data_IF_532762942747
#
_entry.id   IF_532762942747
#
_cell.length_a   1.000
_cell.length_b   1.000
_cell.length_c   1.000
_cell.angle_alpha   90.00
_cell.angle_beta   90.00
_cell.angle_gamma   90.00
#
_symmetry.space_group_name_H-M   'P 1'
#
loop_
_entity.id
_entity.type
_entity.pdbx_description
1 polymer ?
#
# COMPACT_ATOMS: atom_id res chain seq x y z
N UNK A 1 -50.19 -20.39 -32.31
CA UNK A 1 -49.19 -20.14 -32.08
C UNK A 1 -48.50 -18.60 -32.84
N UNK A 2 -48.65 -17.81 -32.48
CA UNK A 2 -48.20 -16.18 -32.96
C UNK A 2 -46.92 -15.81 -31.78
N UNK A 3 -45.56 -15.92 -32.14
CA UNK A 3 -45.10 -15.47 -31.41
C UNK A 3 -44.66 -13.81 -31.99
N UNK A 4 -44.80 -12.57 -30.85
CA UNK A 4 -44.66 -11.34 -31.30
C UNK A 4 -43.45 -11.05 -32.03
N UNK A 5 -43.66 -10.65 -33.66
CA UNK A 5 -42.82 -9.97 -34.58
C UNK A 5 -41.71 -9.02 -33.47
N UNK A 6 -40.19 -9.31 -34.08
CA UNK A 6 -39.34 -8.53 -33.52
C UNK A 6 -39.30 -7.54 -32.89
N UNK A 7 -39.57 -6.35 -32.21
CA UNK A 7 -39.42 -5.43 -31.96
C UNK A 7 -38.03 -4.87 -32.20
N UNK A 8 -37.46 -4.09 -33.43
CA UNK A 8 -36.22 -3.99 -33.77
C UNK A 8 -35.72 -2.80 -32.62
N UNK A 9 -34.50 -3.10 -31.86
CA UNK A 9 -34.04 -2.53 -30.89
C UNK A 9 -33.29 -1.10 -30.99
N UNK A 10 -33.36 -0.33 -32.40
CA UNK A 10 -33.64 1.20 -32.97
C UNK A 10 -35.18 1.95 -32.41
N UNK A 11 -36.45 0.93 -32.26
CA UNK A 11 -37.45 1.69 -31.72
C UNK A 11 -37.73 1.51 -30.51
N UNK A 12 -36.57 1.06 -29.12
CA UNK A 12 -36.66 1.21 -28.14
C UNK A 12 -35.37 2.61 -27.82
N UNK A 13 -34.58 2.96 -28.78
CA UNK A 13 -33.61 3.67 -28.74
C UNK A 13 -33.81 4.93 -29.10
N UNK A 14 -33.72 6.11 -28.53
CA UNK A 14 -34.57 7.11 -29.60
C UNK A 14 -33.10 8.30 -29.94
N UNK A 15 -32.05 7.72 -31.32
CA UNK A 15 -31.25 8.33 -31.71
C UNK A 15 -31.56 9.94 -31.96
N UNK A 16 -32.46 10.68 -32.47
CA UNK A 16 -32.70 11.87 -32.44
C UNK A 16 -31.62 12.80 -31.30
N UNK A 17 -31.85 12.25 -30.31
CA UNK A 17 -31.54 12.91 -28.90
C UNK A 17 -30.14 13.35 -29.06
N UNK A 18 -29.01 12.52 -30.04
CA UNK A 18 -28.28 12.33 -30.11
C UNK A 18 -27.54 13.71 -31.03
N UNK A 19 -28.72 14.36 -31.66
CA UNK A 19 -28.52 15.34 -32.70
C UNK A 19 -28.93 16.62 -31.71
N UNK A 20 -29.61 16.45 -30.57
CA UNK A 20 -29.79 17.95 -29.87
C UNK A 20 -28.79 18.05 -29.22
N UNK A 21 -28.34 19.56 -29.13
CA UNK A 21 -27.10 20.60 -28.65
C UNK A 21 -27.10 20.65 -27.15
N UNK A 22 -28.48 20.09 -26.12
CA UNK A 22 -28.06 20.21 -24.86
C UNK A 22 -27.92 18.85 -24.56
N UNK A 23 -28.05 17.36 -24.94
CA UNK A 23 -26.96 16.00 -24.56
C UNK A 23 -25.76 16.41 -24.89
N UNK A 24 -25.30 16.92 -25.42
CA UNK A 24 -23.75 16.89 -25.63
C UNK A 24 -23.14 18.17 -24.26
N UNK A 25 -23.97 19.20 -24.50
CA UNK A 25 -23.76 19.91 -23.33
C UNK A 25 -23.29 18.80 -22.04
N UNK A 26 -24.62 18.00 -21.50
CA UNK A 26 -24.54 17.11 -20.45
C UNK A 26 -23.69 16.08 -20.62
N UNK A 27 -23.49 15.89 -21.57
CA UNK A 27 -22.29 15.00 -22.01
C UNK A 27 -20.71 15.16 -21.52
N UNK A 28 -20.76 16.47 -21.81
CA UNK A 28 -19.51 17.30 -21.32
C UNK A 28 -19.67 17.75 -19.86
N UNK A 29 -20.64 17.94 -19.52
CA UNK A 29 -20.67 17.89 -18.02
C UNK A 29 -20.29 16.52 -16.90
N UNK A 30 -20.93 15.17 -17.70
CA UNK A 30 -20.69 14.07 -16.99
C UNK A 30 -19.13 13.52 -17.32
N UNK A 31 -18.52 14.07 -18.16
CA UNK A 31 -17.10 13.37 -18.68
C UNK A 31 -16.23 14.42 -17.60
N UNK A 32 -16.81 15.60 -17.14
CA UNK A 32 -15.88 16.32 -16.45
C UNK A 32 -16.29 16.03 -14.71
N UNK A 33 -17.14 15.37 -14.29
CA UNK A 33 -17.65 15.09 -13.52
C UNK A 33 -16.82 13.68 -13.24
N UNK A 34 -17.12 13.07 -13.97
CA UNK A 34 -16.53 11.49 -14.21
C UNK A 34 -14.51 11.24 -13.75
N UNK A 35 -14.34 12.48 -14.15
CA UNK A 35 -12.80 12.42 -14.25
C UNK A 35 -12.77 13.16 -12.68
N UNK A 36 -12.97 14.28 -12.52
CA UNK A 36 -12.82 14.81 -11.10
C UNK A 36 -12.86 13.82 -9.83
N UNK A 37 -14.14 12.48 -10.13
CA UNK A 37 -14.18 12.20 -8.99
C UNK A 37 -13.32 10.96 -9.28
N UNK A 38 -12.80 10.49 -10.66
CA UNK A 38 -11.93 9.34 -10.62
C UNK A 38 -10.14 9.47 -10.07
N UNK A 39 -10.33 11.14 -10.31
CA UNK A 39 -8.82 11.52 -9.93
C UNK A 39 -8.86 11.66 -8.41
N UNK A 40 -9.96 12.38 -7.85
CA UNK A 40 -10.02 12.57 -6.14
C UNK A 40 -9.98 11.09 -6.11
N UNK A 41 -10.32 10.01 -6.59
CA UNK A 41 -10.59 8.95 -5.83
C UNK A 41 -9.10 7.88 -5.48
N UNK A 42 -8.47 8.53 -6.72
CA UNK A 42 -6.68 7.59 -7.32
C UNK A 42 -6.12 8.58 -6.27
N UNK A 43 -6.18 9.57 -6.12
CA UNK A 43 -5.23 10.28 -5.25
C UNK A 43 -5.48 10.16 -3.59
N UNK A 44 -6.55 9.73 -3.58
CA UNK A 44 -6.80 9.52 -1.81
C UNK A 44 -6.25 8.31 -1.81
N UNK A 45 -6.55 7.18 -2.67
CA UNK A 45 -5.80 5.76 -2.28
C UNK A 45 -4.23 5.87 -3.07
N UNK A 46 -3.57 6.77 -3.38
CA UNK A 46 -2.30 7.42 -3.64
C UNK A 46 -1.37 7.78 -2.41
N UNK A 47 -1.97 8.68 -1.98
CA UNK A 47 -1.78 9.24 -0.68
C UNK A 47 -1.96 8.27 0.55
N UNK A 48 -2.86 7.07 1.14
CA UNK A 48 -2.99 6.56 2.22
C UNK A 48 -2.28 5.43 1.50
N UNK A 49 -1.75 4.93 0.23
CA UNK A 49 -0.49 4.11 0.08
C UNK A 49 0.82 4.38 0.80
N UNK A 50 0.77 5.69 0.43
CA UNK A 50 2.06 6.12 0.41
C UNK A 50 2.37 6.51 2.35
N UNK A 51 1.38 7.14 2.83
CA UNK A 51 1.56 7.11 4.33
C UNK A 51 1.52 5.50 5.14
N UNK A 52 0.94 4.34 4.82
CA UNK A 52 1.26 3.35 4.80
C UNK A 52 2.52 2.33 4.61
N UNK A 53 3.29 3.12 3.85
CA UNK A 53 4.78 2.57 3.31
C UNK A 53 4.42 1.41 2.34
N UNK A 54 3.14 1.20 1.70
CA UNK A 54 3.04 0.46 0.54
C UNK A 54 3.25 0.75 -0.42
N UNK A 55 3.09 1.98 -0.83
CA UNK A 55 3.40 2.72 -2.12
C UNK A 55 5.56 1.88 -2.62
N UNK A 56 5.20 2.24 -4.42
CA UNK A 56 6.72 1.68 -4.65
C UNK A 56 7.36 2.65 -3.86
N UNK A 57 7.49 3.99 -3.60
CA UNK A 57 8.47 5.02 -3.55
C UNK A 57 9.19 4.56 -2.53
N UNK A 58 10.80 4.51 -2.83
CA UNK A 58 11.61 4.03 -1.84
C UNK A 58 12.10 5.52 -0.98
N UNK A 59 11.32 5.34 0.33
CA UNK A 59 11.77 6.36 1.01
C UNK A 59 12.87 6.06 2.21
N UNK A 60 13.26 7.37 2.58
CA UNK A 60 14.56 7.07 3.91
C UNK A 60 13.25 6.44 5.10
N UNK A 61 13.66 5.29 6.20
CA UNK A 61 13.17 4.83 7.04
C UNK A 61 13.88 6.42 7.89
N UNK A 62 12.60 6.59 8.86
CA UNK A 62 12.90 7.15 10.08
C UNK A 62 13.94 6.62 10.98
N UNK A 63 14.99 7.63 11.34
CA UNK A 63 15.98 7.52 12.27
C UNK A 63 15.49 7.51 13.69
N UNK A 64 15.29 6.07 14.44
CA UNK A 64 15.01 6.02 15.44
C UNK A 64 16.09 5.76 16.81
N UNK A 65 15.43 6.04 17.72
CA UNK A 65 16.59 5.66 18.93
C UNK A 65 15.98 4.74 19.59
N UNK A 66 16.71 3.38 19.98
CA UNK A 66 16.07 2.27 20.89
C UNK A 66 16.92 1.85 22.15
N UNK A 67 16.44 1.76 23.21
CA UNK A 67 17.55 1.32 24.31
C UNK A 67 16.95 -0.30 23.82
N UNK A 68 18.50 -1.03 23.68
CA UNK A 68 19.02 -2.30 23.64
C UNK A 68 18.60 -3.44 25.04
N UNK A 69 18.55 -4.42 24.97
CA UNK A 69 18.46 -5.16 26.27
C UNK A 69 20.11 -5.30 27.08
N UNK A 70 20.78 -5.19 26.25
CA UNK A 70 22.21 -5.19 26.78
C UNK A 70 22.94 -5.97 27.12
N UNK A 71 22.74 -7.28 25.98
CA UNK A 71 22.85 -8.59 26.39
C UNK A 71 24.39 -8.56 25.95
N UNK A 72 25.78 -9.04 26.50
CA UNK A 72 26.89 -9.20 26.42
C UNK A 72 26.87 -10.32 24.80
N UNK A 73 27.86 -10.00 24.17
CA UNK A 73 28.28 -10.89 23.09
C UNK A 73 26.91 -10.98 21.56
N UNK A 74 25.78 -10.16 22.08
CA UNK A 74 24.66 -9.95 21.36
C UNK A 74 24.58 -8.65 20.85
N UNK A 75 24.22 -7.81 21.90
CA UNK A 75 23.54 -6.48 21.81
C UNK A 75 24.81 -5.73 21.65
N UNK A 76 26.12 -5.91 22.16
CA UNK A 76 27.28 -5.48 21.72
C UNK A 76 27.91 -5.13 20.79
N UNK A 77 27.06 -5.85 19.98
CA UNK A 77 27.95 -5.68 18.38
C UNK A 77 26.89 -4.12 17.53
N UNK A 78 25.70 -3.82 18.37
CA UNK A 78 25.11 -3.07 17.44
C UNK A 78 25.31 -1.54 18.26
N UNK A 79 24.70 -2.03 19.48
CA UNK A 79 24.39 -1.29 20.93
C UNK A 79 25.81 -0.10 21.22
N UNK A 80 25.79 1.06 21.39
CA UNK A 80 26.49 2.06 21.80
C UNK A 80 27.07 1.80 22.97
N UNK A 81 27.90 2.59 23.78
CA UNK A 81 28.41 2.40 24.94
C UNK A 81 27.14 2.61 26.35
N UNK A 82 26.11 3.19 25.83
CA UNK A 82 25.13 3.68 26.66
C UNK A 82 23.87 2.27 26.50
N UNK A 83 24.32 1.27 25.55
CA UNK A 83 23.39 0.47 25.11
C UNK A 83 21.95 0.53 24.20
N UNK A 84 21.77 1.69 23.58
CA UNK A 84 21.52 2.42 22.82
C UNK A 84 21.87 1.94 20.88
N UNK A 85 20.83 1.99 20.49
CA UNK A 85 20.78 1.52 18.93
C UNK A 85 20.32 2.67 18.09
N UNK A 86 20.83 3.24 17.17
CA UNK A 86 20.42 4.15 16.66
C UNK A 86 20.22 3.76 15.31
N UNK A 87 18.91 3.56 14.25
CA UNK A 87 18.78 2.79 13.39
C UNK A 87 20.12 3.52 12.05
N UNK A 88 20.35 4.66 12.01
CA UNK A 88 21.07 5.32 11.03
C UNK A 88 22.62 4.77 11.10
N UNK A 89 22.81 4.48 12.01
CA UNK A 89 24.34 3.50 12.75
C UNK A 89 24.38 2.33 11.90
N UNK A 90 23.38 1.63 11.17
CA UNK A 90 23.08 0.20 10.57
C UNK A 90 23.54 0.27 8.97
N UNK A 91 23.10 1.89 8.71
CA UNK A 91 23.32 2.03 7.20
C UNK A 91 23.78 1.24 6.10
N UNK A 92 23.37 0.69 5.22
CA UNK A 92 24.47 -0.40 4.27
C UNK A 92 24.27 -1.79 4.99
N UNK A 93 23.52 -2.03 5.95
CA UNK A 93 22.97 -3.36 6.54
C UNK A 93 21.67 -3.75 6.04
N UNK A 94 21.01 -4.84 5.52
CA UNK A 94 19.66 -4.81 5.69
C UNK A 94 19.04 -5.12 7.20
N UNK A 95 18.17 -4.36 7.87
CA UNK A 95 17.84 -4.06 9.01
C UNK A 95 16.28 -4.64 9.06
N UNK A 96 16.06 -5.48 9.58
CA UNK A 96 14.85 -6.18 9.77
C UNK A 96 14.16 -5.97 10.99
N UNK A 97 13.02 -5.34 10.84
CA UNK A 97 12.28 -4.63 12.46
C UNK A 97 11.13 -5.59 12.71
N UNK A 98 11.19 -6.03 13.93
CA UNK A 98 9.93 -7.00 14.32
C UNK A 98 9.66 -6.01 15.03
N UNK A 99 8.58 -5.61 15.98
CA UNK A 99 7.54 -4.92 16.65
C UNK A 99 6.57 -5.97 17.03
N UNK A 100 7.08 -6.68 18.42
CA UNK A 100 6.24 -7.66 19.00
C UNK A 100 5.14 -7.17 20.04
N UNK A 101 3.71 -7.40 20.19
CA UNK A 101 3.43 -7.46 21.86
C UNK A 101 3.89 -7.96 23.13
N UNK A 102 3.56 -7.04 24.01
CA UNK A 102 4.03 -8.42 25.26
C UNK A 102 2.56 -9.42 25.15
N UNK A 103 3.42 -10.04 25.75
CA UNK A 103 2.13 -11.74 25.93
C UNK A 103 1.61 -12.06 24.76
N UNK A 104 2.31 -11.99 23.11
CA UNK A 104 1.61 -12.22 21.98
C UNK A 104 2.17 -13.38 21.48
N UNK A 105 0.37 -14.61 21.95
CA UNK A 105 0.58 -15.87 21.62
C UNK A 105 1.26 -16.50 20.53
N UNK A 106 0.65 -16.00 19.11
CA UNK A 106 1.31 -16.29 17.66
C UNK A 106 2.56 -15.67 17.48
N UNK A 107 3.47 -15.10 18.32
CA UNK A 107 4.57 -14.33 17.59
C UNK A 107 5.90 -15.17 17.62
N UNK A 108 6.28 -15.97 18.46
CA UNK A 108 7.18 -17.61 18.05
C UNK A 108 7.12 -17.80 16.93
N UNK A 109 5.76 -17.93 16.06
CA UNK A 109 5.77 -18.73 14.79
C UNK A 109 6.88 -17.54 13.72
N UNK A 110 6.61 -15.67 14.05
CA UNK A 110 7.41 -15.23 13.27
C UNK A 110 8.77 -15.34 13.88
N UNK A 111 9.42 -15.79 15.01
CA UNK A 111 10.57 -15.61 15.15
C UNK A 111 10.84 -17.11 14.92
N UNK A 112 10.40 -18.06 14.28
CA UNK A 112 11.10 -19.75 14.07
C UNK A 112 11.03 -18.87 12.43
N UNK A 113 10.08 -18.31 11.55
CA UNK A 113 10.40 -18.01 10.47
C UNK A 113 11.67 -17.50 10.46
N UNK A 114 12.01 -16.32 11.14
CA UNK A 114 12.96 -15.61 10.93
C UNK A 114 14.44 -16.38 10.70
N UNK A 115 14.46 -17.24 12.20
CA UNK A 115 15.56 -17.98 12.50
C UNK A 115 15.45 -19.63 11.24
N UNK A 116 14.35 -19.61 10.57
CA UNK A 116 14.57 -21.01 9.18
C UNK A 116 15.13 -19.82 8.23
N UNK A 117 15.06 -18.70 8.32
CA UNK A 117 15.51 -18.23 6.60
C UNK A 117 16.70 -17.00 6.47
N UNK A 118 17.39 -17.28 7.94
CA UNK A 118 18.00 -15.75 8.04
C UNK A 118 19.72 -16.26 7.36
N UNK A 119 19.77 -17.58 7.51
CA UNK A 119 20.95 -18.25 6.58
C UNK A 119 20.92 -17.60 5.04
N UNK A 120 19.31 -18.15 4.45
CA UNK A 120 19.49 -18.21 2.96
C UNK A 120 19.46 -16.16 2.84
N UNK A 121 18.92 -15.07 3.86
CA UNK A 121 18.40 -13.68 3.37
C UNK A 121 20.00 -13.18 3.82
N UNK A 122 21.17 -13.56 4.36
CA UNK A 122 22.62 -13.45 4.46
C UNK A 122 23.21 -13.63 3.33
N UNK A 123 22.67 -14.41 2.51
CA UNK A 123 23.44 -14.67 1.21
C UNK A 123 22.98 -13.82 0.14
N UNK A 124 22.02 -13.00 0.41
CA UNK A 124 21.21 -12.52 -0.87
C UNK A 124 21.78 -10.62 -0.99
#
# INVERSE_FOLDING_TARGET
>A
MSEPEGVSLTQRLDFSILREGDTWRAFGVAVVLFCVIGYSSLSLFGMTSSIYGVSGDVNEVYDFEAQSMNRTGIDSIIADENGTVQLSSLRGSVVILDFMAIDCANCHYVQEHIENNIAEWSEL
#
